data_IF_093437124481
#
_entry.id   IF_093437124481
#
_cell.length_a   1.000
_cell.length_b   1.000
_cell.length_c   1.000
_cell.angle_alpha   90.00
_cell.angle_beta   90.00
_cell.angle_gamma   90.00
#
_symmetry.space_group_name_H-M   'P 1'
#
loop_
_entity.id
_entity.type
_entity.pdbx_description
1 polymer ?
#
# COMPACT_ATOMS: atom_id res chain seq x y z
N UNK A 1 -27.47 9.56 -11.22
CA UNK A 1 -26.10 9.38 -10.68
C UNK A 1 -25.51 8.39 -11.21
N UNK A 2 -24.27 8.68 -11.29
CA UNK A 2 -23.33 7.95 -12.57
C UNK A 2 -23.10 6.78 -11.91
N UNK A 3 -23.56 5.45 -12.38
CA UNK A 3 -23.28 4.01 -11.98
C UNK A 3 -21.32 3.80 -12.41
N UNK A 4 -21.37 3.65 -11.46
CA UNK A 4 -19.51 3.46 -11.02
C UNK A 4 -19.20 1.80 -11.04
N UNK A 5 -20.50 0.78 -11.24
CA UNK A 5 -20.18 0.00 -11.62
C UNK A 5 -18.85 -1.08 -12.49
N UNK A 6 -18.79 -0.57 -13.59
CA UNK A 6 -18.10 -0.82 -14.91
C UNK A 6 -16.91 -0.35 -14.30
N UNK A 7 -16.56 0.74 -13.97
CA UNK A 7 -14.91 1.43 -13.68
C UNK A 7 -14.47 0.77 -12.11
N UNK A 8 -15.54 0.68 -10.89
CA UNK A 8 -15.14 -0.65 -10.02
C UNK A 8 -14.66 -2.26 -10.51
N UNK A 9 -15.44 -2.94 -11.59
CA UNK A 9 -14.70 -3.94 -12.17
C UNK A 9 -13.17 -3.87 -12.92
N UNK A 10 -13.27 -3.03 -14.07
CA UNK A 10 -12.01 -2.48 -14.28
C UNK A 10 -10.79 -1.88 -13.48
N UNK A 11 -10.59 -1.19 -12.20
CA UNK A 11 -10.36 -0.93 -11.61
C UNK A 11 -9.16 -2.34 -10.25
N UNK A 12 -10.83 -2.92 -10.50
CA UNK A 12 -10.56 -4.52 -9.08
C UNK A 12 -9.75 -5.30 -10.25
N UNK A 13 -9.84 -5.37 -11.51
CA UNK A 13 -9.39 -6.39 -12.75
C UNK A 13 -7.55 -6.04 -12.69
N UNK A 14 -7.34 -4.91 -13.04
CA UNK A 14 -6.17 -4.22 -12.43
C UNK A 14 -5.05 -4.55 -11.14
N UNK A 15 -6.02 -4.08 -10.33
CA UNK A 15 -5.16 -4.68 -8.78
C UNK A 15 -5.35 -5.81 -9.19
N UNK A 16 -5.85 -6.89 -9.12
CA UNK A 16 -5.99 -8.50 -9.18
C UNK A 16 -4.50 -8.78 -10.17
N UNK A 17 -4.39 -8.26 -10.98
CA UNK A 17 -3.21 -8.28 -12.29
C UNK A 17 -2.06 -7.85 -11.52
N UNK A 18 -1.72 -6.74 -10.98
CA UNK A 18 -1.24 -6.03 -10.43
C UNK A 18 -0.44 -7.10 -9.70
N UNK A 19 -1.34 -7.73 -8.23
CA UNK A 19 -1.14 -8.00 -7.60
C UNK A 19 -0.34 -9.76 -7.71
N UNK A 20 -0.78 -10.33 -9.22
CA UNK A 20 -0.45 -11.74 -9.67
C UNK A 20 1.42 -11.35 -9.89
N UNK A 21 1.62 -10.54 -10.90
CA UNK A 21 2.99 -9.90 -11.09
C UNK A 21 3.79 -9.71 -10.38
N UNK A 22 2.98 -9.21 -9.37
CA UNK A 22 4.30 -8.62 -7.67
C UNK A 22 4.69 -9.94 -6.80
N UNK A 23 3.53 -10.55 -6.38
CA UNK A 23 3.62 -12.05 -6.26
C UNK A 23 4.55 -12.81 -6.80
N UNK A 24 4.81 -13.15 -8.23
CA UNK A 24 5.24 -13.52 -9.14
C UNK A 24 6.84 -13.10 -9.14
N UNK A 25 6.89 -12.05 -9.34
CA UNK A 25 8.42 -11.56 -8.93
C UNK A 25 9.00 -11.40 -7.61
N UNK A 26 8.14 -11.44 -6.73
CA UNK A 26 8.70 -11.90 -5.29
C UNK A 26 8.86 -13.50 -4.89
N UNK A 27 8.18 -14.56 -5.74
CA UNK A 27 8.96 -15.49 -5.60
C UNK A 27 9.55 -15.84 -6.63
N UNK A 28 10.07 -15.25 -7.81
CA UNK A 28 11.43 -15.06 -8.40
C UNK A 28 12.47 -14.74 -7.67
N UNK A 29 12.78 -13.74 -6.97
CA UNK A 29 13.47 -13.47 -5.89
C UNK A 29 14.05 -14.65 -4.71
N UNK A 30 13.13 -14.85 -4.04
CA UNK A 30 13.11 -15.79 -3.37
C UNK A 30 13.86 -16.97 -3.94
N UNK A 31 13.59 -17.78 -5.24
CA UNK A 31 13.88 -18.64 -6.14
C UNK A 31 15.69 -18.10 -6.39
N UNK A 32 15.89 -17.11 -7.03
CA UNK A 32 16.66 -16.62 -7.07
C UNK A 32 18.19 -16.87 -5.78
N UNK A 33 17.18 -16.67 -4.45
CA UNK A 33 17.84 -16.92 -3.28
C UNK A 33 18.50 -18.44 -2.73
N UNK A 34 17.71 -19.56 -3.84
CA UNK A 34 17.69 -20.76 -3.31
C UNK A 34 16.42 -21.33 -2.67
N UNK A 35 15.24 -20.31 -2.21
CA UNK A 35 14.27 -20.53 -1.10
C UNK A 35 13.04 -21.10 -2.03
N UNK A 36 12.49 -21.96 -1.54
CA UNK A 36 11.07 -22.52 -2.19
C UNK A 36 9.65 -21.96 -1.76
N UNK A 37 10.01 -20.85 -1.27
CA UNK A 37 9.03 -20.06 -0.64
C UNK A 37 7.87 -19.71 -1.71
N UNK A 38 6.58 -19.41 -1.38
CA UNK A 38 5.83 -18.96 -2.30
C UNK A 38 4.35 -18.55 -0.94
N UNK A 39 4.13 -17.44 -1.64
CA UNK A 39 2.65 -17.01 -1.23
C UNK A 39 1.68 -18.29 -1.05
N UNK A 40 1.17 -17.89 0.15
CA UNK A 40 -0.23 -18.60 0.54
C UNK A 40 -1.65 -16.98 0.46
N UNK A 41 -2.31 -18.12 -0.58
CA UNK A 41 -3.56 -17.33 -0.39
C UNK A 41 -4.69 -17.32 0.32
N UNK A 42 -5.24 -16.68 0.76
CA UNK A 42 -6.45 -16.88 2.05
C UNK A 42 -7.39 -15.78 1.78
N UNK A 43 -8.67 -16.39 0.99
CA UNK A 43 -9.62 -15.55 0.30
C UNK A 43 -10.53 -15.21 2.12
N UNK A 44 -11.41 -13.84 2.13
CA UNK A 44 -11.86 -13.80 3.39
C UNK A 44 -13.21 -12.54 2.79
N UNK A 45 -14.04 -12.87 3.21
CA UNK A 45 -14.99 -12.10 3.03
C UNK A 45 -15.57 -11.24 4.70
N UNK A 46 -16.34 -10.01 4.61
CA UNK A 46 -16.77 -8.78 5.61
C UNK A 46 -17.99 -9.29 5.63
N UNK A 47 -17.88 -9.07 7.21
CA UNK A 47 -19.42 -9.28 7.93
C UNK A 47 -20.02 -8.29 8.06
N UNK A 48 -21.18 -7.83 7.41
CA UNK A 48 -21.87 -6.56 8.01
C UNK A 48 -24.07 -6.51 7.79
N UNK A 49 -24.43 -6.51 9.18
CA UNK A 49 -25.35 -7.38 10.01
C UNK A 49 -26.20 -6.11 8.58
N UNK A 50 -27.36 -6.47 7.79
CA UNK A 50 -28.39 -6.10 6.89
C UNK A 50 -27.84 -5.86 5.81
N UNK A 51 -26.73 -6.02 5.22
CA UNK A 51 -26.02 -6.07 3.71
C UNK A 51 -25.51 -7.46 3.52
N UNK A 52 -26.75 -7.89 2.36
CA UNK A 52 -26.49 -9.22 1.65
C UNK A 52 -25.09 -9.46 1.00
N UNK A 53 -24.19 -8.24 1.07
CA UNK A 53 -23.12 -8.14 0.01
C UNK A 53 -21.90 -7.07 0.37
N UNK A 54 -21.57 -7.24 1.40
CA UNK A 54 -20.34 -6.15 2.24
C UNK A 54 -19.12 -6.65 1.35
N UNK A 55 -18.70 -7.55 0.50
CA UNK A 55 -17.96 -7.72 -0.21
C UNK A 55 -16.14 -8.49 0.54
N UNK A 56 -15.56 -8.25 0.41
CA UNK A 56 -14.19 -9.27 0.48
C UNK A 56 -12.47 -8.78 -0.08
N UNK A 57 -12.01 -10.21 -0.03
CA UNK A 57 -10.82 -9.80 -0.76
C UNK A 57 -9.81 -10.96 -0.63
N UNK A 58 -9.00 -11.23 -1.17
CA UNK A 58 -7.71 -11.80 -0.94
C UNK A 58 -6.35 -11.74 -0.46
N UNK A 59 -6.22 -12.01 0.58
CA UNK A 59 -4.50 -11.76 1.15
C UNK A 59 -3.68 -12.75 0.86
N UNK A 60 -2.67 -12.85 0.07
CA UNK A 60 -1.44 -13.35 0.11
C UNK A 60 -0.58 -12.75 1.02
N UNK A 61 0.36 -14.24 1.69
CA UNK A 61 1.43 -14.24 2.64
C UNK A 61 2.36 -14.86 2.24
N UNK A 62 3.74 -14.42 2.17
CA UNK A 62 4.85 -15.19 2.22
C UNK A 62 5.76 -15.02 3.25
N UNK A 63 6.53 -16.19 3.71
CA UNK A 63 7.88 -15.93 4.60
C UNK A 63 8.24 -16.47 4.11
N UNK A 64 10.03 -16.09 3.37
CA UNK A 64 11.05 -16.52 2.48
C UNK A 64 12.26 -15.80 3.71
N UNK A 65 13.72 -16.23 2.59
CA UNK A 65 14.63 -16.02 3.18
C UNK A 65 15.03 -14.51 2.78
N UNK A 66 14.60 -13.75 2.06
CA UNK A 66 14.82 -12.56 1.35
C UNK A 66 13.82 -11.54 1.86
N UNK A 67 12.18 -12.02 1.64
CA UNK A 67 11.24 -11.52 1.76
C UNK A 67 11.05 -12.12 3.56
N UNK A 68 11.51 -11.71 4.42
CA UNK A 68 11.38 -12.41 5.54
C UNK A 68 9.80 -12.72 6.30
N UNK A 69 8.76 -11.56 5.71
CA UNK A 69 7.31 -11.78 6.04
C UNK A 69 6.92 -10.60 4.70
N UNK A 70 6.13 -10.92 3.93
CA UNK A 70 5.67 -9.98 2.92
C UNK A 70 4.08 -10.33 3.35
N UNK A 71 3.15 -9.44 2.86
CA UNK A 71 1.64 -9.70 2.85
C UNK A 71 1.40 -8.45 1.40
N UNK A 72 0.26 -9.03 1.04
CA UNK A 72 -0.30 -8.50 -0.49
C UNK A 72 -1.76 -8.77 -0.63
N UNK A 73 -2.80 -7.68 -0.44
CA UNK A 73 -4.18 -7.62 -0.24
C UNK A 73 -4.79 -7.05 -1.27
N UNK A 74 -5.38 -7.57 -2.04
CA UNK A 74 -6.71 -7.22 -2.95
C UNK A 74 -7.74 -7.34 -2.19
N UNK A 75 -9.00 -6.50 -2.13
CA UNK A 75 -10.15 -6.21 -1.93
C UNK A 75 -11.02 -5.68 -2.67
N UNK A 76 -12.50 -5.88 -2.68
CA UNK A 76 -13.47 -4.66 -2.55
C UNK A 76 -14.64 -5.33 -1.88
N UNK A 77 -14.98 -3.82 -1.08
CA UNK A 77 -15.75 -3.80 -0.25
C UNK A 77 -16.80 -3.13 -0.58
N UNK A 78 -18.31 -3.32 0.15
CA UNK A 78 -19.16 -2.51 -0.08
C UNK A 78 -19.99 -1.89 1.74
N UNK A 79 -20.07 -1.02 1.44
CA UNK A 79 -20.75 -0.62 3.27
C UNK A 79 -21.75 0.38 3.24
N UNK A 80 -21.90 0.68 3.99
CA UNK A 80 -22.70 2.32 5.02
C UNK A 80 -21.86 2.94 6.28
N UNK A 81 -21.47 4.57 5.85
CA UNK A 81 -20.66 4.87 6.49
C UNK A 81 -21.52 4.98 7.76
N UNK A 82 -21.11 5.24 9.02
CA UNK A 82 -21.65 5.77 10.37
C UNK A 82 -22.18 6.95 10.28
N UNK A 83 -23.33 8.01 10.27
CA UNK A 83 -23.23 9.53 10.12
C UNK A 83 -22.43 10.22 10.42
N UNK A 84 -21.91 10.06 11.95
CA UNK A 84 -20.74 11.01 12.42
C UNK A 84 -19.30 10.65 11.36
N UNK A 85 -18.90 9.55 10.72
CA UNK A 85 -18.03 9.26 9.81
C UNK A 85 -18.26 9.85 8.09
N UNK A 86 -19.84 9.23 7.89
CA UNK A 86 -19.72 9.68 6.71
C UNK A 86 -20.30 10.82 6.10
N UNK A 87 -20.21 12.55 7.27
CA UNK A 87 -19.62 13.83 7.03
C UNK A 87 -18.21 14.00 7.15
N UNK A 88 -17.60 13.42 7.05
CA UNK A 88 -15.92 13.44 6.94
C UNK A 88 -15.40 12.69 5.67
N UNK A 89 -16.35 11.90 4.93
CA UNK A 89 -15.68 11.71 4.19
C UNK A 89 -16.50 11.93 2.55
N UNK A 90 -15.48 12.18 1.04
CA UNK A 90 -15.82 13.16 0.11
C UNK A 90 -16.87 12.38 -0.69
N UNK A 91 -18.16 13.33 -0.43
CA UNK A 91 -18.81 12.95 -1.34
C UNK A 91 -19.84 11.53 -0.61
N UNK A 92 -19.60 11.41 0.97
CA UNK A 92 -20.84 10.67 1.42
C UNK A 92 -21.15 11.67 2.15
N UNK A 93 -22.20 11.54 3.27
CA UNK A 93 -23.27 12.60 3.90
C UNK A 93 -24.47 11.56 4.51
N UNK A 94 -25.35 11.94 5.36
CA UNK A 94 -26.75 11.96 5.91
C UNK A 94 -27.12 11.16 4.90
N UNK A 95 -27.53 11.68 3.66
CA UNK A 95 -28.40 11.48 2.68
C UNK A 95 -27.85 9.91 1.76
N UNK A 96 -26.62 10.05 1.88
CA UNK A 96 -25.95 9.11 0.90
C UNK A 96 -24.60 8.38 1.59
N UNK A 97 -25.01 7.80 2.31
CA UNK A 97 -23.86 6.74 3.10
C UNK A 97 -22.97 5.41 2.89
N UNK A 98 -23.21 5.33 1.73
CA UNK A 98 -22.68 4.18 0.83
C UNK A 98 -22.00 4.42 0.54
N UNK A 99 -21.08 3.46 0.45
CA UNK A 99 -19.63 3.18 -0.94
C UNK A 99 -19.62 2.19 -0.93
N UNK A 100 -18.25 1.87 -2.19
CA UNK A 100 -17.48 0.61 -2.50
C UNK A 100 -15.67 0.97 -2.48
N UNK A 101 -14.93 0.59 -2.51
CA UNK A 101 -13.84 0.82 -2.04
C UNK A 101 -12.89 -0.59 -2.88
N UNK A 102 -12.19 -0.66 -3.96
CA UNK A 102 -11.92 -1.60 -4.16
C UNK A 102 -10.02 -1.09 -4.30
N UNK A 103 -9.06 -1.95 -4.23
CA UNK A 103 -7.64 -1.50 -4.00
C UNK A 103 -6.80 -2.80 -4.29
N UNK A 104 -5.58 -2.55 -4.22
CA UNK A 104 -4.19 -3.35 -3.44
C UNK A 104 -3.63 -2.56 -2.29
N UNK A 105 -2.96 -3.48 -1.61
CA UNK A 105 -2.06 -3.01 -0.37
C UNK A 105 -1.15 -3.84 -0.07
N UNK A 106 0.12 -3.60 -0.42
CA UNK A 106 0.91 -4.61 0.34
C UNK A 106 1.99 -4.04 0.93
N UNK A 107 2.57 -4.96 2.36
CA UNK A 107 3.76 -4.29 2.86
C UNK A 107 4.78 -5.42 2.61
N UNK A 108 6.40 -5.64 2.69
CA UNK A 108 7.10 -6.07 2.49
C UNK A 108 8.68 -5.92 3.60
N UNK A 109 8.60 -6.91 3.99
CA UNK A 109 9.56 -6.94 5.65
C UNK A 109 11.27 -7.81 4.90
N UNK A 110 11.65 -7.11 5.45
CA UNK A 110 13.08 -8.00 4.81
C UNK A 110 14.17 -8.64 5.60
N UNK A 111 14.46 -10.24 5.34
CA UNK A 111 15.44 -10.62 6.16
C UNK A 111 16.67 -9.88 6.59
N UNK A 112 17.41 -9.13 5.30
CA UNK A 112 18.70 -8.72 5.52
C UNK A 112 18.44 -7.16 5.65
N UNK A 113 18.97 -6.57 6.76
CA UNK A 113 18.99 -5.13 6.81
C UNK A 113 19.29 -3.93 6.16
N UNK A 114 19.99 -4.65 5.19
CA UNK A 114 20.36 -3.59 3.78
C UNK A 114 19.45 -3.33 2.52
N UNK A 115 18.24 -4.52 3.11
CA UNK A 115 16.97 -4.43 1.87
C UNK A 115 16.48 -3.24 2.72
N UNK A 116 15.57 -2.01 1.86
CA UNK A 116 14.69 -1.93 2.84
C UNK A 116 12.90 -2.25 2.38
N UNK A 117 12.51 -1.99 3.81
CA UNK A 117 11.33 -2.49 3.61
C UNK A 117 10.20 -1.41 2.89
N UNK A 118 9.55 -1.80 2.14
CA UNK A 118 8.73 -1.10 1.05
C UNK A 118 6.70 -1.26 1.69
N UNK A 119 6.06 -0.02 1.62
CA UNK A 119 4.81 -0.23 1.48
C UNK A 119 4.28 0.42 0.01
N UNK A 120 2.97 -0.21 -0.19
CA UNK A 120 2.50 0.39 -1.70
C UNK A 120 0.85 -0.21 -1.52
N UNK A 121 0.41 1.03 -1.43
CA UNK A 121 -1.07 0.67 -1.92
C UNK A 121 -1.63 1.72 -3.04
N UNK A 122 -2.47 1.35 -3.91
CA UNK A 122 -3.64 1.89 -4.75
C UNK A 122 -4.99 1.88 -4.77
N UNK A 123 -6.22 2.59 -4.83
CA UNK A 123 -7.48 2.40 -4.50
C UNK A 123 -8.07 2.88 -5.13
N UNK A 124 -9.61 2.31 -5.86
CA UNK A 124 -10.76 3.35 -5.84
C UNK A 124 -11.88 3.20 -5.74
N UNK A 125 -12.20 4.43 -5.28
CA UNK A 125 -13.33 4.54 -4.15
C UNK A 125 -14.18 5.28 -5.12
N UNK A 126 -15.81 4.70 -4.12
CA UNK A 126 -17.46 5.18 -5.04
C UNK A 126 -18.16 5.82 -3.85
N UNK A 127 -18.26 6.79 -3.78
CA UNK A 127 -19.37 7.23 -2.89
C UNK A 127 -20.99 8.18 -3.66
N UNK A 128 -21.04 9.02 -3.60
CA UNK A 128 -22.08 10.34 -5.05
C UNK A 128 -20.67 10.56 -5.76
N UNK A 129 -19.53 10.43 -5.30
CA UNK A 129 -18.20 10.99 -5.86
C UNK A 129 -17.43 9.70 -6.27
N UNK A 130 -16.41 9.69 -7.17
CA UNK A 130 -15.47 8.41 -7.49
C UNK A 130 -13.94 9.36 -7.55
N UNK A 131 -13.24 8.18 -6.92
CA UNK A 131 -11.76 9.27 -6.93
C UNK A 131 -10.61 7.93 -6.94
N UNK A 132 -9.34 8.39 -7.28
CA UNK A 132 -8.32 7.43 -6.92
C UNK A 132 -7.32 7.76 -6.04
N UNK A 133 -6.68 6.85 -5.11
CA UNK A 133 -5.77 7.47 -3.91
C UNK A 133 -5.08 6.10 -4.12
N UNK A 134 -3.67 6.50 -3.68
CA UNK A 134 -2.76 5.40 -3.22
C UNK A 134 -1.65 5.93 -3.07
N UNK A 135 -0.13 5.29 -3.27
CA UNK A 135 0.83 6.31 -3.14
C UNK A 135 2.46 4.65 -2.41
N UNK A 136 3.19 4.58 -2.42
CA UNK A 136 4.48 4.05 -2.32
C UNK A 136 5.28 4.92 -1.32
N UNK A 137 5.67 3.97 -0.33
CA UNK A 137 7.27 4.31 0.60
C UNK A 137 7.90 3.73 0.53
N UNK A 138 9.57 3.95 0.77
CA UNK A 138 10.31 2.88 1.35
C UNK A 138 11.06 3.23 2.49
N UNK A 139 11.18 2.40 3.23
CA UNK A 139 11.65 2.20 4.80
C UNK A 139 12.94 1.16 4.83
N UNK A 140 14.13 2.04 4.43
CA UNK A 140 15.20 1.51 4.87
C UNK A 140 15.88 1.66 6.09
N UNK A 141 16.20 0.61 6.85
CA UNK A 141 16.49 0.46 8.20
C UNK A 141 18.18 1.09 8.14
N UNK A 142 18.89 0.75 6.84
CA UNK A 142 20.06 1.20 6.96
C UNK A 142 19.86 2.08 5.41
N UNK A 143 19.84 3.38 5.77
CA UNK A 143 19.97 4.14 4.55
C UNK A 143 20.76 4.02 2.94
N UNK A 144 20.67 4.08 1.92
CA UNK A 144 21.63 4.22 0.84
C UNK A 144 21.24 5.04 -0.15
N UNK A 145 21.77 6.61 -0.21
CA UNK A 145 21.10 7.60 -1.25
C UNK A 145 21.05 7.52 -2.55
N UNK A 146 21.97 6.24 -2.76
CA UNK A 146 21.36 5.84 -4.57
C UNK A 146 20.07 5.07 -4.60
N UNK A 147 19.61 4.08 -3.82
CA UNK A 147 18.73 3.37 -3.28
C UNK A 147 17.41 4.47 -3.28
N UNK A 148 17.71 5.35 -2.54
CA UNK A 148 16.18 6.43 -2.13
C UNK A 148 16.33 7.31 -3.45
N UNK A 149 17.13 7.65 -3.91
CA UNK A 149 17.38 8.64 -5.61
C UNK A 149 16.58 7.41 -6.80
N UNK A 150 17.00 6.59 -6.83
CA UNK A 150 16.39 5.72 -7.48
C UNK A 150 14.62 5.63 -7.44
N UNK A 151 14.72 5.14 -6.36
CA UNK A 151 13.17 5.05 -6.00
C UNK A 151 12.34 6.23 -6.13
N UNK A 152 12.50 7.38 -5.37
CA UNK A 152 12.23 8.59 -5.60
C UNK A 152 11.95 8.70 -7.30
N UNK A 153 12.97 8.50 -8.39
CA UNK A 153 12.86 8.79 -9.84
C UNK A 153 12.18 8.10 -10.57
N UNK A 154 11.87 7.08 -10.02
CA UNK A 154 10.30 5.79 -10.51
C UNK A 154 9.28 6.19 -10.36
N UNK A 155 8.99 7.24 -9.02
CA UNK A 155 7.81 7.42 -8.90
C UNK A 155 7.59 9.23 -9.47
N UNK A 156 8.80 9.75 -9.48
CA UNK A 156 8.77 11.24 -10.67
C UNK A 156 8.42 11.00 -11.77
N UNK A 157 8.81 9.98 -12.52
CA UNK A 157 8.83 9.33 -13.76
C UNK A 157 7.22 9.16 -14.39
N UNK A 158 6.86 8.51 -13.50
CA UNK A 158 5.02 8.31 -13.17
C UNK A 158 4.34 9.36 -12.62
N UNK A 159 4.79 10.38 -11.95
CA UNK A 159 4.29 11.40 -11.96
C UNK A 159 4.25 11.85 -13.30
N UNK A 160 5.17 12.24 -13.54
CA UNK A 160 5.73 13.38 -14.79
C UNK A 160 4.99 13.02 -16.22
N UNK A 161 4.82 12.19 -16.20
CA UNK A 161 3.93 11.48 -17.68
C UNK A 161 2.55 11.93 -17.33
N UNK A 162 1.81 12.54 -15.87
CA UNK A 162 0.97 12.70 -16.13
C UNK A 162 0.31 14.13 -15.55
N UNK A 163 1.33 14.69 -14.44
CA UNK A 163 1.23 16.02 -14.35
C UNK A 163 2.44 16.74 -13.72
N UNK A 164 2.71 18.12 -14.39
CA UNK A 164 4.00 18.62 -14.07
C UNK A 164 4.14 19.11 -12.71
N UNK A 165 2.86 18.84 -11.94
CA UNK A 165 3.13 19.05 -10.21
C UNK A 165 3.06 18.06 -9.43
N UNK A 166 2.66 17.41 -9.83
CA UNK A 166 2.35 15.29 -9.45
C UNK A 166 3.54 14.94 -8.11
N UNK A 167 4.27 15.16 -9.34
CA UNK A 167 5.64 14.52 -7.86
C UNK A 167 5.82 15.48 -6.76
N UNK A 168 5.94 16.85 -6.74
CA UNK A 168 5.93 17.66 -5.94
C UNK A 168 4.97 17.64 -4.91
N UNK A 169 3.86 17.43 -5.51
CA UNK A 169 2.72 17.77 -4.60
C UNK A 169 2.61 16.31 -4.02
N UNK A 170 2.51 15.32 -4.26
CA UNK A 170 2.67 14.13 -3.65
C UNK A 170 3.64 13.66 -2.70
N UNK A 171 5.16 14.32 -3.14
CA UNK A 171 6.23 14.09 -2.32
C UNK A 171 5.91 14.77 -1.33
N UNK A 172 5.53 15.87 -1.08
CA UNK A 172 5.42 16.57 -0.26
C UNK A 172 4.10 15.68 0.90
N UNK A 173 3.20 15.69 0.49
CA UNK A 173 2.20 14.83 1.23
C UNK A 173 2.19 13.53 1.31
N UNK A 174 3.22 12.63 0.65
CA UNK A 174 4.15 11.77 1.46
C UNK A 174 4.79 11.95 2.95
N UNK A 175 5.94 12.98 2.88
CA UNK A 175 6.39 13.46 3.98
C UNK A 175 5.79 13.75 4.90
N UNK A 176 4.36 15.01 4.75
CA UNK A 176 3.76 14.76 5.77
C UNK A 176 2.94 13.88 6.53
N UNK A 177 2.61 12.72 5.36
CA UNK A 177 1.41 11.65 6.22
C UNK A 177 2.34 10.57 7.09
N UNK A 178 3.61 10.34 6.57
CA UNK A 178 4.37 9.67 6.49
C UNK A 178 5.34 9.76 7.90
N UNK A 179 4.78 11.11 8.72
CA UNK A 179 5.75 11.35 9.93
C UNK A 179 5.51 10.98 11.26
N UNK A 180 6.00 10.50 11.94
CA UNK A 180 5.80 9.80 13.17
C UNK A 180 5.68 11.33 14.38
N UNK A 181 4.77 11.89 14.56
CA UNK A 181 4.87 12.94 15.61
C UNK A 181 5.11 12.74 16.88
N UNK A 182 5.09 12.18 17.80
CA UNK A 182 5.72 11.52 19.12
C UNK A 182 7.50 10.95 19.17
N UNK A 183 7.69 10.76 17.88
CA UNK A 183 9.05 9.95 17.55
C UNK A 183 10.12 11.64 17.28
N UNK A 184 9.40 12.46 16.34
CA UNK A 184 9.97 13.52 15.75
C UNK A 184 10.99 12.88 14.07
N UNK A 185 10.33 12.40 14.00
CA UNK A 185 11.56 11.21 12.98
C UNK A 185 10.04 10.79 11.90
N UNK A 186 10.94 10.65 10.34
CA UNK A 186 10.37 10.29 9.44
C UNK A 186 10.11 8.53 9.57
N UNK A 187 8.95 7.71 9.27
CA UNK A 187 9.20 6.44 9.09
C UNK A 187 9.96 6.00 7.89
N UNK A 188 10.55 6.20 7.05
CA UNK A 188 11.07 6.12 6.03
C UNK A 188 11.43 6.93 5.42
N UNK A 189 12.13 7.18 3.86
CA UNK A 189 12.73 8.22 3.32
C UNK A 189 11.54 9.05 2.11
N UNK A 190 10.24 8.37 2.58
CA UNK A 190 9.11 9.08 1.93
C UNK A 190 9.06 7.76 0.72
N UNK A 191 8.52 8.85 -0.33
CA UNK A 191 7.68 8.23 -1.80
C UNK A 191 6.73 9.34 -1.91
N UNK A 192 5.53 8.87 -2.83
CA UNK A 192 4.47 9.62 -2.97
C UNK A 192 3.45 9.12 -1.96
N UNK A 193 2.21 10.25 -1.69
CA UNK A 193 1.18 9.34 -1.35
C UNK A 193 -0.18 10.29 -2.06
N UNK A 194 -0.86 10.31 -2.94
CA UNK A 194 -1.83 10.83 -3.25
C UNK A 194 -3.22 10.42 -2.83
N UNK A 195 -4.89 11.44 -2.74
CA UNK A 195 -5.69 10.90 -2.50
C UNK A 195 -6.63 11.94 -3.40
N UNK A 196 -7.93 11.88 -3.59
CA UNK A 196 -8.59 12.66 -4.20
C UNK A 196 -8.06 12.81 -5.62
N UNK A 197 -7.94 11.55 -6.75
CA UNK A 197 -7.84 12.34 -7.51
C UNK A 197 -9.62 11.83 -8.38
N UNK A 198 -10.10 13.01 -8.71
CA UNK A 198 -11.82 13.10 -8.56
C UNK A 198 -11.76 12.23 -10.25
N UNK A 199 -12.58 11.62 -9.91
CA UNK A 199 -13.30 11.22 -11.38
C UNK A 199 -14.57 11.40 -12.12
N UNK A 200 -14.48 12.89 -12.09
CA UNK A 200 -15.77 13.33 -12.86
C UNK A 200 -15.83 13.29 -14.75
N UNK A 201 -16.70 12.29 -14.40
CA UNK A 201 -16.56 11.29 -15.75
C UNK A 201 -15.76 10.30 -16.47
N UNK A 202 -15.82 9.81 -17.34
CA UNK A 202 -15.00 9.47 -17.99
C UNK A 202 -13.80 9.22 -18.59
N UNK A 203 -13.36 10.44 -18.84
CA UNK A 203 -12.24 11.25 -19.55
C UNK A 203 -11.22 11.43 -17.93
N UNK A 204 -11.85 11.96 -17.15
CA UNK A 204 -11.45 11.69 -15.94
C UNK A 204 -10.70 10.45 -15.07
N UNK A 205 -11.53 9.95 -15.16
CA UNK A 205 -11.53 8.60 -14.64
C UNK A 205 -10.34 7.79 -15.52
N UNK A 206 -10.09 7.88 -16.79
CA UNK A 206 -9.02 7.03 -18.16
C UNK A 206 -7.99 7.79 -17.36
N UNK A 207 -7.94 9.28 -16.86
CA UNK A 207 -6.50 9.97 -16.68
C UNK A 207 -6.04 9.33 -15.71
N UNK A 208 -6.68 9.28 -14.55
CA UNK A 208 -6.58 8.97 -13.14
C UNK A 208 -6.14 7.47 -12.54
N UNK A 209 -7.19 6.81 -14.28
CA UNK A 209 -6.57 5.37 -13.56
C UNK A 209 -5.35 5.00 -14.68
N UNK A 210 -5.02 5.73 -15.07
CA UNK A 210 -3.59 5.53 -15.86
C UNK A 210 -2.41 6.20 -15.20
N UNK A 211 -2.70 7.29 -14.85
CA UNK A 211 -1.97 7.41 -13.17
C UNK A 211 -1.48 6.38 -12.30
N UNK A 212 -2.88 5.79 -11.79
CA UNK A 212 -2.55 5.00 -10.93
C UNK A 212 -2.03 3.41 -11.39
N UNK A 213 -2.28 3.19 -12.42
CA UNK A 213 -1.38 2.05 -12.97
C UNK A 213 -0.26 2.51 -13.31
N UNK A 214 0.55 3.34 -13.54
CA UNK A 214 1.52 3.81 -13.96
C UNK A 214 2.33 3.70 -12.53
N UNK A 215 2.07 4.18 -11.44
CA UNK A 215 2.34 4.04 -9.86
C UNK A 215 2.85 2.77 -9.95
N UNK A 216 1.79 1.82 -10.22
CA UNK A 216 1.96 0.17 -9.83
C UNK A 216 3.08 -0.31 -10.52
N UNK A 217 3.17 -0.17 -11.80
CA UNK A 217 4.48 -0.58 -13.26
C UNK A 217 5.73 0.46 -12.33
N UNK A 218 5.37 1.49 -11.78
CA UNK A 218 6.67 2.37 -11.21
C UNK A 218 7.87 1.26 -9.93
N UNK A 219 6.11 0.41 -8.98
CA UNK A 219 6.84 0.32 -8.02
C UNK A 219 7.14 -1.21 -7.99
N UNK A 220 6.59 -1.91 -9.13
CA UNK A 220 6.87 -3.31 -9.64
C UNK A 220 8.13 -3.43 -10.51
N UNK A 221 8.71 -2.44 -11.33
CA UNK A 221 10.08 -1.78 -12.20
C UNK A 221 10.95 -1.71 -10.87
N UNK A 222 10.66 -0.72 -10.12
CA UNK A 222 12.10 -0.68 -9.08
C UNK A 222 12.26 -1.48 -7.99
N UNK A 223 11.49 -1.72 -6.96
CA UNK A 223 11.58 -2.28 -5.58
C UNK A 223 11.92 -3.67 -5.59
N UNK A 224 12.18 -4.72 -6.97
CA UNK A 224 12.89 -5.72 -7.20
C UNK A 224 14.11 -5.80 -7.71
N UNK A 225 14.87 -4.40 -8.46
CA UNK A 225 15.50 -3.88 -8.27
C UNK A 225 16.81 -3.87 -7.37
N UNK A 226 16.40 -2.79 -6.25
CA UNK A 226 17.08 -2.49 -4.64
C UNK A 226 17.23 -3.63 -3.85
N UNK A 227 15.98 -4.47 -4.03
CA UNK A 227 16.35 -5.79 -3.55
C UNK A 227 17.36 -6.97 -3.42
N UNK A 228 17.91 -6.92 -5.25
CA UNK A 228 18.57 -7.66 -6.19
C UNK A 228 19.69 -7.22 -5.65
N UNK A 229 20.29 -5.66 -5.27
CA UNK A 229 21.70 -5.21 -5.01
C UNK A 229 21.73 -5.21 -3.79
N UNK A 230 20.99 -5.79 -2.64
CA UNK A 230 21.20 -5.37 -1.16
C UNK A 230 21.53 -6.77 -0.91
N UNK A 231 20.50 -7.47 -1.41
CA UNK A 231 19.89 -8.90 -0.73
C UNK A 231 20.86 -9.54 -0.60
N UNK A 232 22.22 -10.01 -1.01
CA UNK A 232 23.43 -10.33 -0.85
C UNK A 232 24.67 -9.79 -0.11
N UNK A 233 24.15 -8.74 0.68
CA UNK A 233 25.25 -7.48 1.99
C UNK A 233 25.32 -8.60 3.11
N UNK A 234 26.42 -8.78 3.09
CA UNK A 234 26.90 -8.92 4.32
C UNK A 234 26.67 -8.31 5.94
N UNK A 235 26.15 -8.79 6.88
CA UNK A 235 25.67 -7.36 7.53
C UNK A 235 25.99 -8.31 8.95
N UNK A 236 26.12 -7.23 10.23
CA UNK A 236 26.51 -7.38 11.51
C UNK A 236 24.72 -8.17 12.61
N UNK A 237 25.53 -8.36 13.42
CA UNK A 237 24.23 -8.19 14.56
C UNK A 237 23.83 -7.05 15.23
N UNK A 238 25.01 -6.26 15.06
CA UNK A 238 24.05 -4.28 15.06
C UNK A 238 23.20 -3.91 14.38
N UNK A 239 23.65 -4.50 12.59
CA UNK A 239 22.58 -4.12 11.70
C UNK A 239 21.10 -5.14 11.82
N UNK A 240 21.36 -6.05 12.34
CA UNK A 240 20.23 -6.59 12.48
C UNK A 240 19.38 -6.05 13.92
N UNK A 241 20.20 -5.10 14.81
CA UNK A 241 18.92 -4.75 16.02
C UNK A 241 18.90 -3.33 15.49
N UNK A 242 19.62 -2.80 14.81
CA UNK A 242 19.16 -1.34 14.35
C UNK A 242 17.67 -1.79 13.10
N UNK A 243 17.54 -2.45 12.48
CA UNK A 243 16.34 -2.86 11.65
C UNK A 243 15.19 -3.37 12.50
N UNK A 244 15.34 -3.89 13.79
CA UNK A 244 14.75 -3.98 14.60
C UNK A 244 13.74 -3.36 15.27
N UNK A 245 14.64 -2.23 15.53
CA UNK A 245 14.18 -1.62 16.14
C UNK A 245 13.08 -0.03 15.28
N UNK A 246 13.67 -0.06 13.92
CA UNK A 246 13.28 0.43 12.95
C UNK A 246 11.69 0.14 12.77
N UNK A 247 11.66 -1.18 12.90
CA UNK A 247 10.56 -1.78 12.67
C UNK A 247 9.46 -1.61 13.70
N UNK A 248 9.95 -1.45 15.07
CA UNK A 248 9.04 -0.99 16.22
C UNK A 248 8.48 0.47 15.74
N UNK A 249 9.24 1.26 15.25
CA UNK A 249 8.91 2.48 14.54
C UNK A 249 7.60 2.39 13.24
N UNK A 250 7.59 1.59 12.58
CA UNK A 250 7.10 1.02 11.48
C UNK A 250 5.36 0.60 12.09
N UNK A 251 5.88 -0.40 13.18
CA UNK A 251 4.67 -0.54 13.74
C UNK A 251 3.98 0.48 14.60
N UNK A 252 4.37 1.31 15.24
CA UNK A 252 4.06 2.36 15.96
C UNK A 252 2.97 3.39 15.03
N UNK A 253 3.60 3.62 13.87
CA UNK A 253 2.85 4.45 12.42
C UNK A 253 1.66 3.62 12.47
N UNK A 254 2.05 2.27 11.59
CA UNK A 254 0.73 1.57 11.55
C UNK A 254 -0.48 1.53 12.51
N UNK A 255 -0.04 1.38 13.59
CA UNK A 255 -1.73 1.12 14.40
C UNK A 255 -2.16 2.62 15.27
N UNK A 256 -1.13 3.73 15.33
CA UNK A 256 -1.97 4.87 15.97
C UNK A 256 -1.98 5.86 14.84
N UNK A 257 -1.43 5.88 13.54
CA UNK A 257 -1.44 7.15 13.03
C UNK A 257 -2.23 6.70 11.12
N UNK A 258 -1.97 5.48 10.72
CA UNK A 258 -2.34 4.93 9.32
C UNK A 258 -3.32 5.26 9.23
N UNK A 259 -4.04 5.63 8.42
CA UNK A 259 -5.44 6.27 8.06
C UNK A 259 -6.33 4.57 7.50
N UNK A 260 -5.43 4.46 6.60
CA UNK A 260 -6.14 2.89 6.40
C UNK A 260 -5.99 1.84 6.97
N UNK A 261 -5.14 1.64 8.18
CA UNK A 261 -5.29 0.56 9.43
C UNK A 261 -6.83 0.39 10.14
N UNK A 262 -6.58 2.52 10.79
CA UNK A 262 -7.41 2.64 11.57
C UNK A 262 -9.01 2.59 11.16
N UNK A 263 -9.08 3.45 9.63
CA UNK A 263 -10.18 3.15 9.00
C UNK A 263 -10.93 1.52 8.78
N UNK A 264 -9.82 0.75 8.52
CA UNK A 264 -10.16 -1.21 8.20
C UNK A 264 -10.67 -1.54 9.45
N UNK A 265 -10.10 -1.51 10.78
CA UNK A 265 -10.59 -2.01 12.08
C UNK A 265 -11.39 -1.23 12.57
N UNK A 266 -11.79 0.60 12.26
CA UNK A 266 -13.30 0.91 12.56
C UNK A 266 -13.94 0.50 11.92
N UNK A 267 -14.34 -0.07 10.58
CA UNK A 267 -15.63 0.15 9.86
C UNK A 267 -15.71 -1.92 9.54
N UNK A 268 -15.08 -2.66 10.56
CA UNK A 268 -15.36 -4.13 10.53
C UNK A 268 -14.16 -4.88 9.61
N UNK A 269 -13.12 -4.59 9.30
CA UNK A 269 -12.51 -5.20 8.23
C UNK A 269 -11.70 -6.47 8.74
N UNK A 270 -11.60 -7.26 7.92
CA UNK A 270 -10.75 -8.25 8.18
C UNK A 270 -9.58 -8.01 8.69
N UNK A 271 -9.27 -8.23 9.92
CA UNK A 271 -8.18 -8.00 11.29
C UNK A 271 -6.65 -8.63 10.17
N UNK A 272 -6.78 -9.84 9.75
CA UNK A 272 -5.69 -10.57 9.92
C UNK A 272 -5.05 -9.95 8.47
N UNK A 273 -6.03 -9.68 7.48
CA UNK A 273 -5.48 -8.92 6.21
C UNK A 273 -4.94 -7.42 6.45
N UNK A 274 -5.53 -6.49 7.58
CA UNK A 274 -5.42 -5.24 7.84
C UNK A 274 -4.07 -5.33 8.34
N UNK A 275 -3.67 -6.22 9.55
CA UNK A 275 -2.79 -7.02 10.44
C UNK A 275 -1.00 -7.16 9.31
N UNK A 276 -1.57 -8.22 8.38
CA UNK A 276 -0.27 -8.78 7.83
C UNK A 276 0.76 -7.48 7.42
N UNK A 277 -0.29 -6.33 7.74
CA UNK A 277 1.03 -5.21 7.21
C UNK A 277 2.21 -5.17 8.40
N UNK A 278 2.33 -5.62 9.45
CA UNK A 278 3.21 -5.59 10.60
C UNK A 278 4.37 -6.43 10.33
N UNK A 279 5.57 -6.30 10.76
CA UNK A 279 6.60 -7.01 11.04
C UNK A 279 6.80 -8.19 11.72
N UNK A 280 7.28 -9.08 11.46
CA UNK A 280 7.26 -10.68 11.84
C UNK A 280 8.28 -10.00 13.51
N UNK A 281 8.97 -9.51 13.69
CA UNK A 281 9.29 -9.14 14.69
C UNK A 281 9.75 -7.55 14.81
N UNK A 282 9.92 -7.19 16.23
CA UNK A 282 10.29 -5.28 16.35
C UNK A 282 10.67 -5.59 17.82
N UNK A 283 11.56 -4.66 17.91
CA UNK A 283 12.15 -4.16 19.73
C UNK A 283 12.18 -2.48 19.58
N UNK A 284 11.68 -2.44 20.86
CA UNK A 284 11.67 -0.96 20.97
C UNK A 284 12.99 -0.85 22.36
N UNK A 285 13.65 0.33 22.01
CA UNK A 285 14.40 0.43 23.46
C UNK A 285 13.96 1.10 24.51
#
# INVERSE_FOLDING_TARGET
MQDWIAQTARARAWFESLRDRICAEFENIEAEAGSAAKFDYTSWHREEAGNPNPGGGTRGVMKGQVLEKVGVNVSTVHGTFAPEFAATIHGAGAENPGFTATGISLVAHMANPHVPAVHMNTRFLTTSKAWFGGGGDLNPPIPYPQDTAEFHAAFQAACDAHGADYYDRFKAWADDYFFIPHRGVHRGVGGIFYDHLDCDGDTAFEANFAFTRDVGEAFLDIFPKLVRRRMGTAFTAADKAQQLEWRGRYAEFNLVYDRGTLFGLKTGGNVDAILMSLPPEATWS
#
